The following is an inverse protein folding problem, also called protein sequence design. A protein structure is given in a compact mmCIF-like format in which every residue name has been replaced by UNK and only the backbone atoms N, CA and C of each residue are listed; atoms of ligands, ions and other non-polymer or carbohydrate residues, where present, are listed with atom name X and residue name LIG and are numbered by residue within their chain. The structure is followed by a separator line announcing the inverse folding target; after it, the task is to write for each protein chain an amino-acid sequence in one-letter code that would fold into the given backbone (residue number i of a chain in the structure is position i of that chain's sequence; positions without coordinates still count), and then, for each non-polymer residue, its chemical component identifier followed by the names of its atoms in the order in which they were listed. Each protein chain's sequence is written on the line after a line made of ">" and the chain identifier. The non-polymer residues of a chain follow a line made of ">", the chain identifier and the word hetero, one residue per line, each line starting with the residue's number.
data_IF_663681607070
#
_entry.id   IF_663681607070
#
_cell.length_a   1.000
_cell.length_b   1.000
_cell.length_c   1.000
_cell.angle_alpha   90.00
_cell.angle_beta   90.00
_cell.angle_gamma   90.00
#
_symmetry.space_group_name_H-M   'P 1'
#
loop_
_entity.id
_entity.type
_entity.pdbx_description
1 polymer ?
#
# COMPACT_ATOMS: atom_id res chain seq x y z
N UNK A 1 -3.69 2.44 4.32
CA UNK A 1 -4.22 3.58 5.45
C UNK A 1 -2.99 3.02 6.31
N UNK A 2 -2.83 3.44 7.42
CA UNK A 2 -1.41 3.07 8.26
C UNK A 2 -1.60 1.69 8.75
N UNK A 3 -2.66 1.11 9.12
CA UNK A 3 -2.81 -0.18 9.68
C UNK A 3 -3.27 -1.15 8.32
N UNK A 4 -3.28 -0.70 7.29
CA UNK A 4 -3.67 -1.49 6.23
C UNK A 4 -2.12 -1.99 5.67
N UNK A 5 -2.84 -3.34 5.51
CA UNK A 5 -1.43 -4.45 4.73
C UNK A 5 -1.96 -4.63 3.32
N UNK A 6 -0.93 -4.99 2.76
CA UNK A 6 -0.97 -5.65 1.17
C UNK A 6 -0.51 -6.56 1.04
N UNK A 7 -0.67 -7.58 0.07
CA UNK A 7 0.19 -8.67 0.12
C UNK A 7 -0.55 -9.07 -1.65
N UNK A 8 0.72 -10.07 -1.92
CA UNK A 8 0.56 -10.96 -3.46
C UNK A 8 -0.35 -12.18 -2.36
N UNK A 9 -0.10 -12.83 -1.41
CA UNK A 9 -0.40 -13.95 -0.99
C UNK A 9 -0.89 -13.52 0.46
N UNK A 10 -1.64 -14.41 1.22
CA UNK A 10 -1.99 -14.75 2.84
C UNK A 10 -0.58 -15.22 3.24
N UNK A 11 0.03 -14.00 4.74
CA UNK A 11 0.82 -15.01 5.39
C UNK A 11 0.67 -16.39 5.46
N UNK A 12 -0.32 -17.46 5.91
CA UNK A 12 -1.04 -18.34 6.20
C UNK A 12 -0.44 -19.28 4.58
N UNK A 13 -0.75 -18.97 3.76
CA UNK A 13 -0.40 -19.80 2.67
C UNK A 13 0.85 -19.96 1.95
N UNK A 14 1.52 -18.29 2.10
CA UNK A 14 2.89 -18.13 2.40
C UNK A 14 3.60 -19.45 3.25
N UNK A 15 3.15 -19.39 4.59
CA UNK A 15 3.70 -20.48 5.51
C UNK A 15 3.48 -21.81 4.94
N UNK A 16 2.42 -21.92 4.55
CA UNK A 16 2.47 -23.31 3.73
C UNK A 16 3.15 -23.87 3.22
N UNK A 17 3.24 -22.95 1.95
CA UNK A 17 4.13 -23.45 0.57
C UNK A 17 5.83 -23.68 0.93
N UNK A 18 6.08 -22.32 1.64
CA UNK A 18 7.80 -22.75 1.86
C UNK A 18 8.24 -23.23 3.01
N UNK A 19 7.26 -23.17 3.91
CA UNK A 19 7.73 -23.86 5.12
C UNK A 19 6.88 -25.61 5.73
N UNK A 20 6.03 -25.70 4.55
CA UNK A 20 5.10 -27.06 4.88
C UNK A 20 3.91 -27.15 6.21
N UNK A 21 3.65 -25.86 7.12
CA UNK A 21 3.36 -25.38 8.02
C UNK A 21 2.47 -24.16 8.52
N UNK A 22 1.59 -24.59 8.66
CA UNK A 22 1.47 -22.98 9.44
C UNK A 22 1.70 -21.68 10.30
N UNK A 23 2.46 -22.67 11.30
CA UNK A 23 2.95 -22.25 12.41
C UNK A 23 4.10 -20.98 12.14
N UNK A 24 4.53 -20.48 10.69
CA UNK A 24 5.14 -19.81 10.27
C UNK A 24 5.00 -18.46 9.23
N UNK A 25 3.59 -18.41 9.83
CA UNK A 25 2.68 -17.29 9.70
C UNK A 25 3.24 -15.77 9.53
N UNK A 26 3.67 -16.29 10.90
CA UNK A 26 4.51 -14.27 11.71
C UNK A 26 5.78 -13.98 10.91
N UNK A 27 6.84 -15.01 10.49
CA UNK A 27 8.08 -14.90 9.55
C UNK A 27 7.73 -14.29 8.29
N UNK A 28 6.54 -15.43 7.93
CA UNK A 28 6.15 -15.04 6.79
C UNK A 28 5.52 -13.64 6.35
N UNK A 29 4.53 -13.06 7.55
CA UNK A 29 4.08 -12.02 7.19
C UNK A 29 5.36 -10.80 7.37
N UNK A 30 6.59 -11.02 8.11
CA UNK A 30 7.41 -10.08 8.14
C UNK A 30 8.11 -10.08 6.56
N UNK A 31 8.23 -11.56 6.49
CA UNK A 31 9.58 -11.55 4.85
C UNK A 31 8.60 -10.82 3.65
N UNK A 32 7.57 -11.31 3.91
CA UNK A 32 6.51 -10.39 2.59
C UNK A 32 6.24 -8.95 2.83
N UNK A 33 7.04 -8.12 3.88
CA UNK A 33 6.75 -6.64 4.61
C UNK A 33 5.67 -5.80 3.88
N UNK A 34 4.43 -6.36 4.59
CA UNK A 34 3.10 -5.94 3.82
C UNK A 34 2.86 -4.82 4.81
N UNK A 35 3.20 -4.03 5.52
CA UNK A 35 2.76 -2.79 6.20
C UNK A 35 3.46 -1.61 5.28
N UNK A 36 2.04 -0.94 5.28
CA UNK A 36 2.07 0.54 4.28
C UNK A 36 3.25 1.10 4.47
N UNK A 37 3.97 1.08 5.80
CA UNK A 37 5.78 1.85 5.47
C UNK A 37 6.50 0.61 4.48
N UNK A 38 6.61 0.02 4.67
CA UNK A 38 7.22 -0.83 3.86
C UNK A 38 7.13 -0.95 1.97
N UNK A 39 5.67 -0.63 1.81
CA UNK A 39 5.00 -0.44 0.57
C UNK A 39 5.19 0.82 0.23
N UNK A 40 5.77 1.82 1.02
CA UNK A 40 6.05 3.38 0.55
C UNK A 40 7.81 3.19 0.13
N UNK A 41 8.44 2.34 1.14
CA UNK A 41 9.86 2.51 1.11
C UNK A 41 10.29 1.38 -0.41
N UNK A 42 9.08 1.22 -0.73
CA UNK A 42 9.95 0.34 -2.21
C UNK A 42 8.51 1.35 -3.30
N UNK A 43 8.50 2.08 -3.05
CA UNK A 43 7.71 3.37 -3.58
C UNK A 43 6.30 2.39 -4.55
N UNK A 44 5.58 1.54 -3.96
CA UNK A 44 4.75 0.83 -4.26
C UNK A 44 3.12 1.83 -4.00
N UNK A 45 3.17 2.68 -3.05
CA UNK A 45 2.22 3.86 -2.77
C UNK A 45 2.72 5.11 -3.03
N UNK A 46 1.91 5.98 -2.92
CA UNK A 46 1.97 7.37 -3.22
C UNK A 46 2.25 7.88 -1.46
N UNK A 47 1.62 7.18 -0.34
CA UNK A 47 1.55 8.49 0.47
C UNK A 47 0.49 7.32 1.31
N UNK A 48 1.14 7.72 3.09
CA UNK A 48 -0.25 6.73 3.87
C UNK A 48 -1.09 7.51 4.33
N UNK A 49 -2.29 7.12 4.66
CA UNK A 49 -3.11 7.92 4.93
C UNK A 49 -2.94 7.28 7.11
N UNK A 50 -2.93 8.51 7.84
CA UNK A 50 -2.63 8.12 9.45
C UNK A 50 -3.87 7.97 9.91
N UNK A 51 -3.72 6.91 10.44
CA UNK A 51 -4.92 6.37 11.56
C UNK A 51 -4.90 7.10 12.94
N UNK A 52 -6.21 7.48 13.25
CA UNK A 52 -6.64 8.21 14.67
C UNK A 52 -5.94 7.15 15.93
N UNK A 53 -5.48 7.32 17.14
CA UNK A 53 -5.23 6.43 17.66
C UNK A 53 -6.06 5.33 18.60
N UNK A 54 -5.81 3.96 18.43
CA UNK A 54 -6.67 3.00 18.49
C UNK A 54 -7.10 2.41 17.07
N UNK A 55 -6.74 2.73 15.80
CA UNK A 55 -7.08 2.59 14.53
C UNK A 55 -8.45 3.03 13.41
N UNK A 56 -8.81 3.13 12.79
CA UNK A 56 -9.80 3.46 11.59
C UNK A 56 -11.18 3.28 12.29
N UNK A 57 -11.35 2.26 12.75
CA UNK A 57 -12.46 1.83 13.51
C UNK A 57 -12.62 2.30 15.11
N UNK A 58 -11.55 2.99 15.62
CA UNK A 58 -11.94 3.89 16.72
C UNK A 58 -13.01 5.42 16.94
N UNK A 59 -11.99 5.65 15.67
CA UNK A 59 -12.60 7.39 15.43
C UNK A 59 -13.13 7.28 13.91
N UNK A 60 -14.29 6.54 13.83
CA UNK A 60 -14.85 6.65 11.67
C UNK A 60 -14.50 8.22 11.40
N UNK A 61 -15.41 8.81 11.56
CA UNK A 61 -15.19 10.45 11.38
C UNK A 61 -13.93 11.09 11.17
N UNK A 62 -13.18 10.58 12.03
CA UNK A 62 -11.88 11.45 11.77
C UNK A 62 -11.03 10.65 10.42
N UNK A 63 -11.33 9.43 10.89
CA UNK A 63 -10.31 8.69 9.67
C UNK A 63 -11.39 8.74 8.11
N UNK A 64 -12.33 9.21 7.69
CA UNK A 64 -13.16 9.80 6.68
C UNK A 64 -12.60 10.76 6.40
N UNK A 65 -12.70 11.66 7.47
CA UNK A 65 -11.85 13.14 7.29
C UNK A 65 -10.64 13.08 6.52
N UNK A 66 -9.91 12.28 6.97
CA UNK A 66 -8.22 12.12 6.48
C UNK A 66 -8.50 11.37 5.39
N UNK A 67 -9.30 10.68 4.99
CA UNK A 67 -9.65 10.11 3.68
C UNK A 67 -9.73 11.01 2.50
N UNK A 68 -10.97 11.91 2.99
CA UNK A 68 -11.12 12.69 2.22
C UNK A 68 -10.20 13.71 1.63
N UNK A 69 -9.68 14.46 2.89
CA UNK A 69 -8.87 15.32 2.36
C UNK A 69 -7.53 14.60 1.39
N UNK A 70 -7.19 13.13 1.66
CA UNK A 70 -6.33 13.21 0.50
C UNK A 70 -6.74 12.81 -0.58
N UNK A 71 -7.87 12.04 -1.07
CA UNK A 71 -8.42 12.28 -2.02
C UNK A 71 -8.24 13.18 -3.19
N UNK A 72 -8.75 13.94 -1.77
CA UNK A 72 -9.50 15.40 -2.41
C UNK A 72 -7.49 16.45 -3.22
N UNK A 73 -7.14 16.43 -2.75
CA UNK A 73 -5.89 16.20 -2.74
C UNK A 73 -5.28 15.64 -3.65
N UNK A 74 -5.50 14.24 -4.33
CA UNK A 74 -4.98 14.00 -5.20
C UNK A 74 -5.54 14.13 -6.34
N UNK A 75 -6.69 14.12 -6.46
CA UNK A 75 -7.55 14.97 -7.03
C UNK A 75 -6.95 16.15 -7.88
N UNK A 76 -6.85 17.21 -7.13
CA UNK A 76 -6.49 18.33 -7.72
C UNK A 76 -5.35 18.63 -8.48
N UNK A 77 -4.26 17.49 -7.80
CA UNK A 77 -2.80 17.28 -8.50
C UNK A 77 -3.01 16.77 -10.16
N UNK A 78 -4.00 16.18 -10.10
CA UNK A 78 -4.13 14.95 -11.36
C UNK A 78 -5.03 15.87 -12.24
N UNK A 79 -6.12 16.93 -11.63
CA UNK A 79 -6.66 17.68 -12.62
C UNK A 79 -6.33 18.72 -13.43
N UNK A 80 -5.18 18.82 -13.31
CA UNK A 80 -4.66 19.90 -14.13
C UNK A 80 -3.46 19.09 -15.18
N UNK A 81 -3.88 18.09 -15.31
CA UNK A 81 -3.01 16.97 -15.97
C UNK A 81 -3.76 16.71 -17.67
N UNK A 82 -3.22 16.79 -18.52
CA UNK A 82 -3.77 16.44 -20.22
C UNK A 82 -4.01 14.52 -19.65
N UNK A 83 -5.28 14.23 -20.59
CA UNK A 83 -5.39 12.85 -20.72
C UNK A 83 -3.94 12.54 -20.90
N UNK A 84 -3.18 12.35 -22.06
CA UNK A 84 -1.40 11.98 -22.56
C UNK A 84 -0.95 12.15 -21.39
N UNK A 85 -1.08 13.42 -20.76
CA UNK A 85 0.22 13.04 -19.35
C UNK A 85 0.06 12.19 -18.27
N UNK A 86 -1.41 11.70 -17.76
CA UNK A 86 -2.51 10.89 -16.70
C UNK A 86 -1.80 9.86 -17.40
N UNK A 87 -1.76 9.33 -18.78
CA UNK A 87 -1.82 7.97 -19.17
C UNK A 87 -0.04 7.78 -19.48
N UNK A 88 0.83 9.02 -19.19
CA UNK A 88 2.19 8.93 -19.43
C UNK A 88 2.85 8.48 -18.01
N UNK A 89 2.36 9.26 -17.13
CA UNK A 89 2.54 9.30 -15.99
C UNK A 89 2.64 7.62 -15.28
N UNK A 90 1.28 7.45 -15.52
CA UNK A 90 0.54 5.62 -14.99
C UNK A 90 1.42 5.13 -15.54
N UNK A 91 1.66 4.97 -16.56
CA UNK A 91 3.04 3.87 -17.19
C UNK A 91 4.19 3.92 -16.46
N UNK A 92 4.49 5.17 -16.53
CA UNK A 92 6.25 5.55 -16.15
C UNK A 92 6.30 4.90 -14.58
N UNK A 93 5.36 5.24 -13.82
CA UNK A 93 4.70 4.35 -12.46
C UNK A 93 5.13 3.29 -12.30
N UNK A 94 3.87 2.75 -13.35
CA UNK A 94 4.21 1.18 -13.24
C UNK A 94 5.62 0.07 -13.72
N UNK A 95 6.10 1.12 -14.97
CA UNK A 95 7.77 0.41 -15.69
C UNK A 95 8.40 0.64 -14.45
N UNK A 96 8.39 1.50 -13.23
CA UNK A 96 9.84 1.62 -12.67
C UNK A 96 9.44 1.13 -11.22
N UNK A 97 8.14 -0.12 -11.35
CA UNK A 97 8.48 -0.66 -10.15
C UNK A 97 8.67 -1.71 -10.65
N UNK A 98 9.93 -2.39 -8.87
CA UNK A 98 10.36 -3.47 -9.07
C UNK A 98 11.78 -3.41 -9.63
N UNK A 99 12.40 -4.62 -9.49
CA UNK A 99 14.07 -4.31 -9.64
C UNK A 99 14.88 -5.75 -10.45
N UNK A 100 14.82 -5.46 -11.32
CA UNK A 100 15.62 -6.57 -12.24
C UNK A 100 16.79 -6.29 -12.39
N UNK A 101 17.73 -7.58 -11.87
CA UNK A 101 19.29 -7.19 -12.39
C UNK A 101 19.22 -9.17 -13.13
N UNK A 102 19.57 -8.86 -14.49
CA UNK A 102 20.14 -10.24 -15.23
C UNK A 102 21.07 -10.51 -15.16
#
# INVERSE_FOLDING_TARGET
>A
MENTWYSVISPESCSSILWRSWEHKEEAAEALKLTAEDMKKQKLIDGIIKEPLGGAHYNREKAFKEVEKTILKAYKELKELTPKELVKQRMEKYANMGVFKG
#
